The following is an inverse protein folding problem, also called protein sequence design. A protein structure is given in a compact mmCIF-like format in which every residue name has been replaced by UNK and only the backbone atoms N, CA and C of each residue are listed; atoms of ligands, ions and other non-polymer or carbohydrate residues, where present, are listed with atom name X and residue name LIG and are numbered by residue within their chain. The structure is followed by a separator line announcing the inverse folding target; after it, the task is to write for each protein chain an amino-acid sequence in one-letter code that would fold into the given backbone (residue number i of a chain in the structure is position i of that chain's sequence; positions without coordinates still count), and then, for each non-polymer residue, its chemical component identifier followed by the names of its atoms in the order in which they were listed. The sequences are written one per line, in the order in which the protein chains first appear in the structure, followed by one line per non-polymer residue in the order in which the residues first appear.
data_IF_153691022404
#
_entry.id   IF_153691022404
#
_cell.length_a   1.000
_cell.length_b   1.000
_cell.length_c   1.000
_cell.angle_alpha   90.00
_cell.angle_beta   90.00
_cell.angle_gamma   90.00
#
_symmetry.space_group_name_H-M   'P 1'
#
loop_
_entity.id
_entity.type
_entity.pdbx_description
1 polymer ?
#
# COMPACT_ATOMS: atom_id res chain seq x y z
N UNK A 1 -16.53 -14.38 21.54
CA UNK A 1 -17.39 -12.90 21.20
C UNK A 1 -16.60 -12.38 22.05
N UNK A 2 -15.58 -11.04 22.12
CA UNK A 2 -14.71 -9.50 22.77
C UNK A 2 -14.80 -9.35 21.39
N UNK A 3 -15.94 -8.05 21.80
CA UNK A 3 -15.87 -6.86 20.49
C UNK A 3 -15.10 -6.00 20.86
N UNK A 4 -14.17 -5.74 19.93
CA UNK A 4 -13.11 -4.98 19.69
C UNK A 4 -13.73 -3.31 19.37
N UNK A 5 -12.91 -2.44 20.49
CA UNK A 5 -13.65 -1.13 20.05
C UNK A 5 -12.96 -0.48 18.51
N UNK A 6 -14.15 -0.14 17.63
CA UNK A 6 -13.79 0.72 16.45
C UNK A 6 -12.63 1.98 16.80
N UNK A 7 -11.97 1.76 16.68
CA UNK A 7 -10.24 3.02 17.02
C UNK A 7 -10.67 4.20 15.78
N UNK A 8 -10.82 5.14 16.45
CA UNK A 8 -11.17 6.59 16.19
C UNK A 8 -10.69 6.48 14.35
N UNK A 9 -11.45 6.64 12.93
CA UNK A 9 -10.40 7.46 12.06
C UNK A 9 -10.19 8.79 12.37
N UNK A 10 -9.20 8.53 12.14
CA UNK A 10 -7.87 10.01 12.42
C UNK A 10 -8.12 10.60 10.26
N UNK A 11 -9.52 10.87 10.35
CA UNK A 11 -9.16 11.85 9.34
C UNK A 11 -8.64 13.39 9.58
N UNK A 12 -7.31 12.97 8.95
CA UNK A 12 -6.24 14.41 8.77
C UNK A 12 -6.92 15.53 8.26
N UNK A 13 -7.83 16.12 8.90
CA UNK A 13 -8.90 17.70 8.03
C UNK A 13 -7.37 18.43 7.81
N UNK A 14 -7.40 18.85 6.53
CA UNK A 14 -6.06 20.03 6.38
C UNK A 14 -6.24 21.19 6.86
N UNK A 15 -5.18 21.64 7.44
CA UNK A 15 -5.24 22.61 8.23
C UNK A 15 -6.21 24.32 7.24
N UNK A 16 -6.71 23.51 6.24
CA UNK A 16 -7.38 24.81 5.61
C UNK A 16 -9.26 24.21 5.30
N UNK A 17 -9.65 23.58 6.24
CA UNK A 17 -10.75 22.89 5.78
C UNK A 17 -11.69 23.69 6.29
N UNK A 18 -11.80 24.87 6.77
CA UNK A 18 -12.80 26.21 7.05
C UNK A 18 -12.59 27.00 6.06
N UNK A 19 -11.41 27.26 4.62
CA UNK A 19 -11.88 28.69 4.26
C UNK A 19 -12.67 28.08 3.21
N UNK A 20 -13.44 28.98 3.24
CA UNK A 20 -15.04 29.66 2.44
C UNK A 20 -13.98 29.85 1.23
N UNK A 21 -14.18 29.01 -0.08
CA UNK A 21 -14.20 29.70 -1.31
C UNK A 21 -15.10 29.25 -2.75
N UNK A 22 -15.29 30.01 -3.74
CA UNK A 22 -16.30 30.11 -4.65
C UNK A 22 -16.16 28.99 -5.64
N UNK A 23 -17.18 28.48 -5.83
CA UNK A 23 -17.04 27.20 -7.30
C UNK A 23 -18.16 27.13 -8.57
N UNK A 24 -17.70 26.77 -9.17
CA UNK A 24 -19.08 26.68 -10.60
C UNK A 24 -18.95 25.46 -10.48
N UNK A 25 -20.10 25.31 -11.16
CA UNK A 25 -21.09 23.76 -11.21
C UNK A 25 -20.02 22.47 -12.47
N UNK A 26 -19.57 23.21 -13.22
CA UNK A 26 -18.97 23.06 -14.55
C UNK A 26 -17.25 23.49 -14.21
N UNK A 27 -16.76 24.54 -13.66
CA UNK A 27 -15.64 25.10 -13.76
C UNK A 27 -14.51 23.69 -13.08
N UNK A 28 -13.37 24.41 -13.63
CA UNK A 28 -11.77 23.60 -13.29
C UNK A 28 -11.14 24.43 -12.07
N UNK A 29 -11.76 25.19 -11.60
CA UNK A 29 -11.09 26.27 -10.36
C UNK A 29 -11.78 26.73 -9.10
N UNK A 30 -10.97 26.93 -8.12
CA UNK A 30 -12.15 27.67 -7.03
C UNK A 30 -11.29 29.14 -7.02
N UNK A 31 -11.90 29.55 -6.29
CA UNK A 31 -12.18 31.39 -6.26
C UNK A 31 -12.15 32.07 -4.85
N UNK A 32 -11.65 33.17 -4.58
CA UNK A 32 -11.43 33.51 -2.82
C UNK A 32 -12.96 35.20 -3.21
N UNK A 33 -13.27 35.36 -4.64
CA UNK A 33 -14.89 35.52 -4.76
C UNK A 33 -15.35 35.27 -5.96
N UNK A 34 -16.78 35.76 -6.05
CA UNK A 34 -17.19 35.87 -7.44
C UNK A 34 -16.55 36.36 -8.69
N UNK A 35 -15.62 35.63 -9.06
CA UNK A 35 -14.66 36.58 -10.35
C UNK A 35 -14.85 36.21 -11.55
N UNK A 36 -16.30 36.94 -12.08
CA UNK A 36 -16.58 36.54 -13.92
C UNK A 36 -17.70 36.64 -13.84
N UNK A 37 -18.16 35.80 -15.05
CA UNK A 37 -19.71 35.45 -15.24
C UNK A 37 -19.86 33.91 -15.01
N UNK A 38 -20.53 33.99 -13.82
CA UNK A 38 -21.06 32.30 -13.95
C UNK A 38 -21.35 32.35 -12.61
N UNK A 39 -22.77 31.38 -12.25
CA UNK A 39 -23.27 31.01 -11.59
C UNK A 39 -22.20 30.23 -9.87
N UNK A 40 -21.83 30.96 -9.57
CA UNK A 40 -21.10 30.89 -8.02
C UNK A 40 -21.57 30.64 -6.99
N UNK A 41 -21.43 29.15 -6.45
CA UNK A 41 -21.71 28.69 -5.06
C UNK A 41 -20.20 28.66 -3.78
N UNK A 42 -20.58 28.98 -2.75
CA UNK A 42 -19.71 28.51 -1.53
C UNK A 42 -19.43 27.11 -1.51
N UNK A 43 -17.92 26.96 -1.19
CA UNK A 43 -17.43 25.64 -0.60
C UNK A 43 -16.60 26.02 0.04
N UNK A 44 -15.97 24.49 0.56
CA UNK A 44 -14.91 24.91 1.52
C UNK A 44 -13.64 24.59 0.54
N UNK A 45 -12.56 24.81 0.72
CA UNK A 45 -11.59 24.93 0.29
C UNK A 45 -10.95 23.45 0.50
N UNK A 46 -11.40 22.27 1.01
CA UNK A 46 -10.74 21.18 1.16
C UNK A 46 -11.85 20.35 0.12
N UNK A 47 -13.55 20.95 0.08
CA UNK A 47 -14.21 20.41 -1.09
C UNK A 47 -13.70 20.55 -2.45
N UNK A 48 -13.02 21.80 -2.08
CA UNK A 48 -12.75 21.75 -3.87
C UNK A 48 -11.61 21.54 -3.89
N UNK A 49 -10.46 21.27 -3.18
CA UNK A 49 -9.49 20.19 -4.08
C UNK A 49 -9.95 18.82 -4.12
N UNK A 50 -10.70 18.31 -3.20
CA UNK A 50 -11.19 16.97 -3.64
C UNK A 50 -11.40 16.85 -4.52
N UNK A 51 -12.41 17.77 -5.51
CA UNK A 51 -13.32 17.81 -6.56
C UNK A 51 -12.22 17.99 -8.05
N UNK A 52 -10.65 18.26 -7.11
CA UNK A 52 -9.06 18.41 -8.06
C UNK A 52 -9.55 19.62 -8.82
N UNK A 53 -9.83 20.29 -8.01
CA UNK A 53 -10.11 22.45 -8.51
C UNK A 53 -8.80 22.64 -8.23
N UNK A 54 -8.29 23.94 -9.21
CA UNK A 54 -7.08 24.23 -8.86
C UNK A 54 -7.52 26.13 -8.50
N UNK A 55 -6.44 26.39 -7.83
CA UNK A 55 -6.61 28.02 -7.76
C UNK A 55 -7.15 28.50 -9.44
N UNK A 56 -7.63 29.69 -9.12
CA UNK A 56 -7.78 30.67 -10.35
C UNK A 56 -6.95 31.22 -9.94
N UNK A 57 -6.63 31.90 -11.13
CA UNK A 57 -4.77 32.95 -11.70
C UNK A 57 -5.20 34.40 -11.14
N UNK A 58 -6.37 34.64 -11.58
CA UNK A 58 -6.73 36.12 -11.28
C UNK A 58 -7.10 36.39 -9.97
N UNK A 59 -7.67 35.19 -8.83
CA UNK A 59 -7.94 35.80 -7.41
C UNK A 59 -6.72 35.27 -6.38
N UNK A 60 -5.60 34.57 -7.37
CA UNK A 60 -4.39 33.63 -6.37
C UNK A 60 -3.18 34.19 -7.40
N UNK A 61 -3.65 34.76 -7.93
CA UNK A 61 -2.17 34.82 -9.19
C UNK A 61 -1.54 36.47 -9.24
N UNK A 62 -0.73 36.35 -8.86
CA UNK A 62 0.03 37.62 -9.34
C UNK A 62 0.37 38.62 -7.57
N UNK A 63 1.05 38.57 -6.89
CA UNK A 63 1.95 39.57 -6.02
C UNK A 63 1.52 40.72 -7.24
N UNK A 64 0.77 41.86 -6.70
CA UNK A 64 0.24 42.49 -7.66
C UNK A 64 1.19 44.29 -7.25
N UNK A 65 1.24 44.62 -7.91
CA UNK A 65 1.46 46.13 -7.82
C UNK A 65 0.14 46.87 -7.53
N UNK A 66 -0.02 47.29 -6.43
CA UNK A 66 -0.67 48.21 -6.36
C UNK A 66 -0.20 49.85 -6.77
N UNK A 67 -0.96 49.66 -7.53
CA UNK A 67 -1.08 51.49 -8.09
C UNK A 67 -2.32 52.24 -8.12
N UNK A 68 -1.99 52.98 -7.00
CA UNK A 68 -2.72 54.03 -6.51
C UNK A 68 -2.29 55.39 -7.27
N UNK A 69 -3.39 55.58 -8.45
CA UNK A 69 -3.60 56.79 -9.29
C UNK A 69 -4.32 57.89 -8.45
N UNK A 70 -3.83 58.73 -7.82
CA UNK A 70 -4.00 59.95 -7.60
C UNK A 70 -3.50 61.17 -8.20
N UNK A 71 -3.71 61.97 -8.60
CA UNK A 71 -3.13 63.13 -9.27
C UNK A 71 -2.92 64.19 -8.40
N UNK A 72 -2.02 65.21 -8.82
CA UNK A 72 -2.03 66.43 -8.77
C UNK A 72 -1.13 67.11 -8.89
N UNK A 73 -1.23 68.29 -9.72
CA UNK A 73 -0.06 69.31 -10.59
C UNK A 73 0.90 69.57 -9.26
N UNK A 74 2.15 70.38 -9.74
CA UNK A 74 2.63 71.15 -9.26
C UNK A 74 4.40 71.32 -10.45
N UNK A 75 4.47 72.58 -10.70
CA UNK A 75 5.69 72.74 -11.68
C UNK A 75 6.64 73.28 -10.62
N UNK A 76 7.96 72.69 -11.06
CA UNK A 76 9.43 73.19 -10.88
C UNK A 76 10.78 72.62 -10.72
N UNK A 77 11.10 72.84 -11.85
CA UNK A 77 12.68 73.36 -11.51
C UNK A 77 13.45 71.97 -12.11
N UNK A 78 13.86 71.86 -12.92
CA UNK A 78 15.06 71.07 -13.33
C UNK A 78 16.50 70.83 -12.66
N UNK A 79 16.78 69.68 -11.84
CA UNK A 79 17.79 68.89 -11.77
C UNK A 79 18.81 68.16 -12.11
N UNK A 80 18.86 68.07 -13.28
CA UNK A 80 19.65 66.30 -13.35
C UNK A 80 19.92 65.37 -12.77
N UNK A 81 19.38 65.03 -11.66
CA UNK A 81 19.89 63.73 -11.32
C UNK A 81 19.90 62.71 -12.18
N UNK A 82 21.27 62.40 -12.30
CA UNK A 82 21.86 60.95 -12.82
C UNK A 82 20.79 59.39 -12.39
N UNK A 83 19.66 59.22 -12.86
CA UNK A 83 19.03 58.48 -12.02
C UNK A 83 19.52 57.20 -11.66
N UNK A 84 20.42 56.79 -10.62
CA UNK A 84 21.29 55.48 -10.43
C UNK A 84 20.27 54.21 -11.35
N UNK A 85 19.98 53.97 -12.25
CA UNK A 85 20.08 52.22 -12.89
C UNK A 85 20.18 51.53 -11.61
N UNK A 86 18.95 51.40 -10.91
CA UNK A 86 18.79 49.83 -9.80
C UNK A 86 18.84 49.19 -11.16
N UNK A 87 19.93 48.13 -10.94
CA UNK A 87 20.36 46.99 -11.46
C UNK A 87 19.81 45.57 -10.21
N UNK A 88 18.60 45.11 -11.13
CA UNK A 88 17.94 44.22 -10.21
C UNK A 88 19.27 43.07 -9.68
N UNK A 89 19.31 42.69 -8.24
CA UNK A 89 20.38 41.74 -7.58
C UNK A 89 20.17 40.80 -8.84
N UNK A 90 21.89 40.08 -8.77
CA UNK A 90 22.01 38.77 -9.42
C UNK A 90 21.35 37.20 -7.75
N UNK A 91 20.56 36.66 -8.69
CA UNK A 91 19.40 35.98 -7.98
C UNK A 91 19.31 34.46 -8.29
N UNK A 92 19.00 32.98 -7.74
CA UNK A 92 18.34 32.16 -8.46
C UNK A 92 17.39 31.90 -7.94
N UNK A 93 16.77 31.26 -9.73
CA UNK A 93 15.31 31.25 -9.73
C UNK A 93 14.36 30.09 -8.59
N UNK A 94 15.59 29.62 -7.34
CA UNK A 94 15.08 28.45 -6.60
C UNK A 94 15.70 28.32 -5.74
N UNK A 95 15.39 29.00 -4.36
CA UNK A 95 16.69 28.92 -3.03
C UNK A 95 16.67 27.24 -2.61
N UNK A 96 16.03 26.62 -2.83
CA UNK A 96 15.44 24.87 -2.44
C UNK A 96 15.79 24.16 -3.60
N UNK A 97 16.20 22.97 -3.69
CA UNK A 97 15.59 21.93 -4.38
C UNK A 97 15.78 20.77 -3.84
N UNK A 98 14.83 19.55 -4.23
CA UNK A 98 14.54 18.47 -3.56
C UNK A 98 15.01 17.57 -4.95
N UNK A 99 15.84 16.50 -4.68
CA UNK A 99 16.38 15.22 -5.56
C UNK A 99 16.69 13.77 -5.37
N UNK A 100 16.14 13.16 -5.55
CA UNK A 100 16.71 11.67 -5.35
C UNK A 100 18.22 11.09 -6.04
N UNK A 101 18.85 10.60 -5.08
CA UNK A 101 20.09 10.05 -5.32
C UNK A 101 20.01 9.47 -6.69
N UNK A 102 21.31 10.04 -8.48
CA UNK A 102 21.61 9.77 -9.31
C UNK A 102 20.64 10.63 -10.18
N UNK A 103 19.37 11.55 -9.79
CA UNK A 103 18.61 12.53 -10.54
C UNK A 103 19.88 13.72 -10.86
N UNK A 104 19.37 14.34 -11.40
CA UNK A 104 19.86 15.79 -11.91
C UNK A 104 18.62 16.81 -12.27
N UNK A 105 19.22 18.20 -11.73
CA UNK A 105 18.42 19.15 -12.33
C UNK A 105 19.52 20.47 -12.53
N UNK A 106 18.89 21.41 -13.26
CA UNK A 106 19.89 22.76 -13.42
C UNK A 106 19.10 23.85 -12.99
N UNK A 107 20.25 24.67 -12.15
CA UNK A 107 19.85 25.83 -11.44
C UNK A 107 20.13 27.19 -12.39
N UNK A 108 18.89 27.46 -12.51
CA UNK A 108 18.24 28.63 -13.37
C UNK A 108 18.96 30.09 -12.58
N UNK A 109 19.36 31.01 -13.48
CA UNK A 109 19.75 32.21 -12.60
C UNK A 109 19.15 32.91 -13.25
N UNK A 110 19.08 34.51 -12.09
CA UNK A 110 18.33 35.88 -13.27
C UNK A 110 19.48 36.72 -12.58
N UNK A 111 19.34 37.91 -13.69
CA UNK A 111 20.56 39.23 -13.59
C UNK A 111 21.78 38.65 -13.29
N UNK A 112 22.12 37.30 -14.22
CA UNK A 112 23.52 37.86 -14.17
C UNK A 112 24.26 37.97 -14.98
N UNK A 113 25.63 39.31 -14.90
CA UNK A 113 25.96 40.24 -15.89
C UNK A 113 27.62 39.55 -16.13
N UNK A 114 27.90 38.12 -15.76
CA UNK A 114 29.23 37.50 -16.18
C UNK A 114 29.27 36.12 -16.05
N UNK A 115 30.31 35.49 -16.20
CA UNK A 115 30.59 34.21 -15.79
C UNK A 115 30.08 33.69 -14.31
N UNK A 116 29.35 32.66 -14.09
CA UNK A 116 29.07 32.07 -13.13
C UNK A 116 30.26 30.87 -12.65
N UNK A 117 30.36 31.25 -11.54
CA UNK A 117 31.19 29.77 -10.21
C UNK A 117 30.52 29.26 -10.00
N UNK A 118 30.01 27.97 -10.13
CA UNK A 118 29.20 26.99 -9.22
C UNK A 118 30.43 26.13 -8.36
N UNK A 119 29.81 26.26 -7.10
CA UNK A 119 30.51 25.23 -5.98
C UNK A 119 29.54 24.30 -5.10
N UNK A 120 29.99 23.45 -4.90
CA UNK A 120 29.34 22.58 -3.49
C UNK A 120 30.07 22.60 -1.98
N UNK A 121 28.98 22.75 -1.06
CA UNK A 121 29.77 22.40 -0.04
C UNK A 121 30.08 21.19 0.79
N UNK A 122 29.40 20.16 -0.37
CA UNK A 122 29.61 18.70 -0.14
C UNK A 122 29.34 17.89 -1.60
N UNK A 123 30.46 17.61 -2.00
CA UNK A 123 30.52 16.51 -3.43
C UNK A 123 30.03 15.40 -3.29
N UNK A 124 30.48 14.80 -1.99
CA UNK A 124 29.91 13.85 -1.83
C UNK A 124 28.09 13.52 -1.71
N UNK A 125 27.89 14.39 -1.72
CA UNK A 125 25.88 14.58 -1.88
C UNK A 125 25.37 15.08 -2.77
N UNK A 126 26.19 15.93 -3.54
CA UNK A 126 25.88 16.84 -4.70
C UNK A 126 26.90 17.13 -5.55
N UNK A 127 27.07 16.99 -6.67
CA UNK A 127 28.10 18.00 -7.10
C UNK A 127 27.24 19.03 -8.44
N UNK A 128 27.97 20.27 -9.07
CA UNK A 128 27.44 20.81 -9.27
C UNK A 128 28.45 21.23 -10.92
N UNK A 129 27.76 21.41 -12.20
CA UNK A 129 28.36 21.69 -13.39
C UNK A 129 29.13 23.13 -13.22
N UNK A 130 29.91 23.77 -14.41
CA UNK A 130 30.00 25.13 -14.70
C UNK A 130 28.63 25.49 -15.04
N UNK A 131 27.76 24.58 -15.84
CA UNK A 131 26.44 25.00 -16.47
C UNK A 131 25.25 25.14 -15.29
N UNK A 132 25.36 25.24 -13.91
CA UNK A 132 24.75 24.67 -12.77
C UNK A 132 23.77 23.89 -12.55
N UNK A 133 24.11 22.34 -13.48
CA UNK A 133 23.79 21.23 -13.35
C UNK A 133 24.18 20.26 -11.83
N UNK A 134 23.34 20.43 -11.05
CA UNK A 134 23.30 19.73 -9.91
C UNK A 134 23.27 18.51 -10.47
N UNK A 135 23.95 17.33 -9.90
CA UNK A 135 23.46 15.67 -9.68
C UNK A 135 23.86 15.38 -8.55
N UNK A 136 22.96 14.49 -7.75
CA UNK A 136 22.96 13.82 -6.21
C UNK A 136 23.42 12.61 -6.41
N UNK A 137 24.64 12.92 -5.53
CA UNK A 137 25.74 11.86 -5.22
C UNK A 137 25.42 10.93 -4.56
N UNK A 138 24.55 11.48 -2.75
CA UNK A 138 24.68 10.51 -1.74
C UNK A 138 23.43 11.14 -0.87
N UNK A 139 22.78 10.59 -0.07
CA UNK A 139 21.78 11.40 0.44
C UNK A 139 22.59 12.05 1.74
N UNK A 140 21.43 13.17 1.55
CA UNK A 140 21.95 14.65 2.56
C UNK A 140 21.56 16.03 2.08
N UNK A 141 22.25 16.59 3.04
CA UNK A 141 22.26 18.00 2.31
C UNK A 141 23.35 18.50 1.76
N UNK A 142 23.41 19.55 1.13
CA UNK A 142 24.53 20.41 0.72
C UNK A 142 24.18 21.96 0.16
N UNK A 143 24.67 22.23 0.44
CA UNK A 143 24.58 24.07 -0.14
C UNK A 143 25.58 24.36 -1.54
N UNK A 144 24.42 24.51 -2.85
CA UNK A 144 25.18 25.53 -3.98
C UNK A 144 25.26 26.45 -3.90
N UNK A 145 26.22 26.93 -4.53
CA UNK A 145 26.64 28.71 -4.28
C UNK A 145 26.83 28.83 -5.82
N UNK A 146 26.34 30.03 -6.36
CA UNK A 146 26.49 30.65 -7.46
C UNK A 146 27.20 32.05 -7.61
N UNK A 147 29.01 32.03 -7.75
CA UNK A 147 29.57 33.44 -7.26
C UNK A 147 29.16 34.10 -8.89
N UNK A 148 29.01 35.47 -9.04
CA UNK A 148 28.96 36.34 -10.29
C UNK A 148 29.24 37.48 -9.73
N UNK A 149 30.34 38.08 -9.95
CA UNK A 149 31.19 39.51 -10.07
C UNK A 149 31.21 39.70 -8.54
N UNK A 150 31.48 38.89 -7.76
CA UNK A 150 31.98 39.05 -6.43
C UNK A 150 30.40 38.36 -5.58
N UNK A 151 29.45 38.46 -6.50
CA UNK A 151 28.30 38.57 -5.14
C UNK A 151 27.62 36.88 -5.55
N UNK A 152 27.57 36.11 -4.14
CA UNK A 152 27.27 35.02 -4.47
C UNK A 152 25.73 34.94 -3.73
N UNK A 153 24.68 34.00 -4.50
CA UNK A 153 23.76 33.12 -4.20
C UNK A 153 23.81 31.62 -3.84
N UNK A 154 22.58 31.43 -2.79
CA UNK A 154 22.94 30.00 -2.33
C UNK A 154 21.71 29.40 -2.79
N UNK A 155 21.75 27.77 -2.79
CA UNK A 155 20.41 27.20 -3.19
C UNK A 155 20.87 25.79 -2.42
N UNK A 156 19.84 25.49 -1.53
CA UNK A 156 19.94 24.47 -0.50
C UNK A 156 19.45 23.02 -0.88
N UNK A 157 20.10 21.95 -1.32
CA UNK A 157 20.14 21.02 -1.76
C UNK A 157 20.05 20.11 -0.44
N UNK A 158 18.38 19.07 -0.77
CA UNK A 158 18.26 18.00 -0.19
C UNK A 158 18.59 16.53 -1.34
N UNK A 159 19.07 15.79 -0.65
CA UNK A 159 19.26 14.71 -1.51
C UNK A 159 18.62 13.05 -0.59
N UNK A 160 17.61 12.62 -1.05
CA UNK A 160 17.28 11.24 -0.64
C UNK A 160 17.65 10.00 -1.44
N UNK A 161 18.10 8.96 -0.91
CA UNK A 161 18.27 7.50 -0.88
C UNK A 161 17.14 6.54 -0.77
N UNK A 162 15.74 6.39 -1.07
CA UNK A 162 14.75 5.46 -0.58
C UNK A 162 15.03 4.54 -0.83
N UNK A 163 15.20 3.30 0.09
CA UNK A 163 15.21 1.92 0.25
C UNK A 163 14.24 1.19 0.82
N UNK A 164 14.17 0.31 0.41
CA UNK A 164 12.92 -0.73 1.38
C UNK A 164 13.40 -1.49 2.30
N UNK A 165 13.09 -1.75 3.28
CA UNK A 165 13.92 -2.73 4.25
C UNK A 165 14.10 -3.89 3.89
N UNK A 166 13.44 -4.39 3.06
CA UNK A 166 13.48 -5.59 2.67
C UNK A 166 12.70 -5.83 1.00
N UNK A 167 13.29 -6.42 -0.04
CA UNK A 167 12.94 -6.82 -1.42
C UNK A 167 12.03 -8.28 -1.14
N UNK A 168 11.90 -8.61 -0.37
CA UNK A 168 10.55 -9.94 -0.28
C UNK A 168 10.71 -10.13 0.87
N UNK A 169 9.61 -11.16 1.33
CA UNK A 169 8.75 -11.22 2.52
C UNK A 169 8.14 -12.46 2.61
N UNK A 170 9.00 -13.36 3.66
CA UNK A 170 7.55 -14.30 3.79
C UNK A 170 6.74 -14.11 5.19
N UNK A 171 5.49 -14.32 4.84
CA UNK A 171 4.81 -13.89 6.27
C UNK A 171 3.84 -15.15 6.37
N UNK A 172 3.39 -15.85 7.65
CA UNK A 172 2.55 -17.20 7.77
C UNK A 172 0.86 -16.74 7.68
N UNK A 173 0.48 -17.57 7.03
CA UNK A 173 -1.26 -17.16 6.91
C UNK A 173 -1.59 -16.43 8.11
N UNK A 174 -2.61 -15.33 8.04
CA UNK A 174 -3.02 -14.20 9.01
C UNK A 174 -1.66 -14.33 10.02
N UNK A 175 -0.72 -13.87 9.91
CA UNK A 175 0.55 -13.17 10.42
C UNK A 175 0.68 -11.65 9.59
N UNK A 176 1.57 -10.96 10.67
CA UNK A 176 2.21 -9.57 9.57
C UNK A 176 3.55 -9.35 9.75
N UNK A 177 3.86 -8.36 9.22
CA UNK A 177 5.53 -8.39 9.36
C UNK A 177 5.50 -6.40 8.79
N UNK A 178 6.37 -6.12 9.23
CA UNK A 178 6.88 -4.64 8.59
C UNK A 178 7.46 -4.63 7.69
N UNK A 179 7.30 -3.23 6.93
CA UNK A 179 7.71 -3.23 5.33
C UNK A 179 7.85 -1.72 5.55
N UNK A 180 9.12 -1.02 5.62
CA UNK A 180 9.43 0.87 6.31
C UNK A 180 10.44 0.65 4.33
N UNK A 181 10.03 2.40 4.20
CA UNK A 181 10.97 2.68 2.90
C UNK A 181 11.77 3.67 4.04
N UNK A 182 13.37 3.16 3.99
CA UNK A 182 14.23 4.04 4.80
C UNK A 182 14.85 4.85 3.81
N UNK A 183 15.32 6.16 4.40
CA UNK A 183 15.90 7.01 3.48
C UNK A 183 14.98 7.86 2.82
N UNK A 184 13.72 8.24 3.27
CA UNK A 184 12.65 8.86 2.80
C UNK A 184 12.04 10.02 4.26
N UNK A 185 11.85 10.96 3.47
CA UNK A 185 11.33 12.23 4.74
C UNK A 185 9.77 12.31 4.32
N UNK A 186 9.10 11.40 2.98
CA UNK A 186 8.21 12.40 2.22
C UNK A 186 7.13 11.43 2.49
N UNK A 187 5.60 11.56 2.29
CA UNK A 187 4.87 10.88 2.80
C UNK A 187 4.63 9.74 1.51
N UNK A 188 4.83 8.59 2.05
CA UNK A 188 5.02 6.87 1.08
C UNK A 188 3.56 6.73 0.65
N UNK A 189 3.06 6.46 -0.85
CA UNK A 189 2.05 5.80 -0.74
C UNK A 189 1.94 4.71 -1.18
N UNK A 190 1.40 3.11 -0.15
CA UNK A 190 1.85 1.68 -0.33
C UNK A 190 0.29 1.85 -1.22
N UNK A 191 0.48 0.42 -1.56
CA UNK A 191 -0.36 -0.70 -2.17
C UNK A 191 0.08 -1.56 -2.38
N UNK A 192 -0.73 -2.67 -2.70
CA UNK A 192 -0.63 -3.91 -2.88
C UNK A 192 -1.09 -4.55 -4.18
N UNK A 193 -0.78 -5.43 -4.94
CA UNK A 193 -1.14 -5.70 -6.30
C UNK A 193 -2.06 -6.84 -6.31
N UNK A 194 -2.36 -7.43 -4.99
CA UNK A 194 -3.53 -8.18 -4.75
C UNK A 194 -3.75 -8.31 -3.22
N UNK A 195 -4.93 -7.78 -2.49
CA UNK A 195 -5.38 -7.79 -1.63
C UNK A 195 -6.06 -8.78 -1.04
N UNK A 196 -6.14 -9.65 -1.58
CA UNK A 196 -6.70 -11.06 -1.13
C UNK A 196 -5.40 -12.26 -0.68
N UNK A 197 -4.26 -11.58 -1.11
CA UNK A 197 -3.20 -12.34 -0.78
C UNK A 197 -2.75 -11.46 0.46
N UNK A 198 -2.50 -9.94 0.04
CA UNK A 198 -2.14 -9.04 1.32
C UNK A 198 -2.38 -7.80 0.94
N UNK A 199 -2.40 -7.04 2.28
CA UNK A 199 -2.52 -5.44 2.62
C UNK A 199 -1.47 -5.03 3.26
N UNK A 200 -1.72 -3.62 3.42
CA UNK A 200 -0.56 -2.88 4.19
C UNK A 200 -1.11 -1.70 4.50
N UNK A 201 -0.72 -1.64 5.78
CA UNK A 201 -1.49 -0.21 6.62
C UNK A 201 -0.20 0.55 6.73
N UNK A 202 -0.21 1.58 7.00
CA UNK A 202 1.29 2.53 7.41
C UNK A 202 2.31 1.60 6.72
N UNK A 203 3.18 0.66 7.87
CA UNK A 203 4.59 0.00 7.61
C UNK A 203 4.11 -1.75 8.00
N UNK A 204 2.87 -2.22 8.35
CA UNK A 204 2.56 -3.32 8.25
C UNK A 204 1.82 -3.98 7.18
N UNK A 205 2.54 -4.64 7.06
CA UNK A 205 1.87 -5.64 5.69
C UNK A 205 0.79 -6.69 6.35
N UNK A 206 -0.39 -7.36 6.25
CA UNK A 206 -0.99 -7.91 6.73
C UNK A 206 -1.40 -8.96 5.61
N UNK A 207 -1.36 -10.51 6.32
CA UNK A 207 -1.51 -11.83 5.30
C UNK A 207 -2.89 -12.46 5.41
N UNK A 208 -3.43 -12.03 4.37
CA UNK A 208 -5.41 -12.75 4.32
C UNK A 208 -5.36 -13.66 3.23
N UNK A 209 -4.52 -14.23 2.56
CA UNK A 209 -4.39 -15.16 1.71
C UNK A 209 -3.37 -15.73 1.43
N UNK A 210 -3.32 -17.17 1.12
CA UNK A 210 -2.21 -18.22 0.64
C UNK A 210 -2.04 -17.88 -0.66
N UNK A 211 -0.68 -17.21 -0.77
CA UNK A 211 -0.46 -16.66 -3.03
C UNK A 211 0.76 -15.76 -2.71
N UNK A 212 1.35 -15.06 -3.78
CA UNK A 212 1.89 -14.16 -4.49
C UNK A 212 1.63 -12.81 -4.52
N UNK A 213 2.16 -11.72 -3.12
CA UNK A 213 1.78 -10.28 -3.91
C UNK A 213 2.91 -9.54 -3.87
N UNK A 214 2.67 -8.06 -4.28
CA UNK A 214 3.89 -7.30 -4.32
C UNK A 214 3.06 -6.29 -3.57
N UNK A 215 3.95 -5.74 -2.41
CA UNK A 215 3.49 -4.42 -1.95
C UNK A 215 4.39 -3.46 -2.45
N UNK A 216 4.08 -2.47 -2.93
CA UNK A 216 4.58 -1.58 -3.74
C UNK A 216 4.81 0.18 -3.15
N UNK A 217 5.46 0.74 -3.20
CA UNK A 217 5.71 2.17 -2.00
C UNK A 217 6.52 3.43 -3.49
N UNK A 218 4.92 3.92 -3.49
CA UNK A 218 5.51 5.24 -4.57
C UNK A 218 5.86 6.11 -3.62
N UNK A 219 6.90 7.39 -4.41
CA UNK A 219 6.99 7.96 -3.30
C UNK A 219 7.94 9.26 -4.60
N UNK A 220 7.89 10.45 -4.64
CA UNK A 220 8.67 11.60 -5.48
C UNK A 220 8.88 10.65 -6.64
N UNK A 221 7.37 10.19 -7.83
CA UNK A 221 7.54 9.30 -9.23
C UNK A 221 8.36 8.32 -9.11
N UNK A 222 8.72 7.68 -8.01
CA UNK A 222 9.43 6.25 -8.10
C UNK A 222 8.61 5.43 -7.47
N UNK A 223 8.36 4.02 -7.93
CA UNK A 223 8.06 2.77 -7.66
C UNK A 223 9.16 1.78 -7.09
N UNK A 224 8.64 1.19 -5.53
CA UNK A 224 9.95 0.65 -4.76
C UNK A 224 8.62 -0.65 -4.64
N UNK A 225 9.86 -1.92 -5.04
CA UNK A 225 8.60 -2.92 -4.61
C UNK A 225 9.24 -4.08 -3.86
N UNK A 226 8.38 -4.79 -3.51
CA UNK A 226 8.53 -5.91 -1.80
C UNK A 226 7.45 -6.98 -2.67
N UNK A 227 7.99 -8.14 -2.94
CA UNK A 227 7.24 -9.54 -3.55
C UNK A 227 7.06 -9.92 -1.66
N UNK A 228 5.89 -10.52 -1.86
CA UNK A 228 5.53 -11.45 -0.52
C UNK A 228 4.93 -12.23 -0.50
N UNK A 229 5.26 -13.07 0.14
CA UNK A 229 4.63 -15.18 -0.05
C UNK A 229 4.22 -15.14 1.18
N UNK A 230 2.93 -15.53 0.96
CA UNK A 230 1.67 -16.01 2.35
C UNK A 230 1.69 -17.57 2.25
N UNK A 231 2.25 -18.08 3.24
CA UNK A 231 2.21 -19.51 2.66
C UNK A 231 0.83 -20.07 3.20
N UNK A 232 0.45 -21.05 2.50
CA UNK A 232 -0.95 -22.06 3.10
C UNK A 232 -1.13 -22.39 4.59
N UNK A 233 -1.95 -21.89 5.12
CA UNK A 233 -2.48 -21.91 7.01
C UNK A 233 -1.80 -23.93 6.58
N UNK A 234 -1.62 -24.45 8.12
CA UNK A 234 -1.23 -25.89 8.29
C UNK A 234 -2.42 -26.75 9.24
N UNK A 235 -2.16 -27.74 8.80
CA UNK A 235 -3.47 -28.40 9.20
C UNK A 235 -3.22 -28.79 10.64
N UNK A 236 -2.74 -28.59 11.67
CA UNK A 236 -2.41 -29.33 12.75
C UNK A 236 -2.31 -30.66 13.21
N UNK A 237 -3.92 -30.90 13.15
CA UNK A 237 -4.45 -32.22 13.22
C UNK A 237 -5.86 -32.42 12.90
N UNK A 238 -6.91 -33.16 13.24
CA UNK A 238 -8.07 -33.28 13.05
C UNK A 238 -8.51 -34.41 13.55
N UNK A 239 -9.91 -34.88 14.16
CA UNK A 239 -10.20 -35.95 14.91
C UNK A 239 -11.69 -36.22 13.70
N UNK A 240 -12.02 -37.65 13.89
CA UNK A 240 -12.86 -38.20 13.40
C UNK A 240 -14.15 -38.48 14.24
N UNK A 241 -15.47 -38.38 13.68
CA UNK A 241 -17.24 -38.26 14.68
C UNK A 241 -16.66 -40.15 15.73
N UNK A 242 -15.94 -41.05 14.55
CA UNK A 242 -16.02 -42.48 14.89
C UNK A 242 -14.67 -42.66 14.74
N UNK A 243 -14.22 -43.23 15.93
CA UNK A 243 -12.52 -44.22 15.65
C UNK A 243 -13.01 -46.07 15.38
N UNK A 244 -13.94 -46.22 15.89
CA UNK A 244 -13.93 -47.51 15.92
C UNK A 244 -16.11 -47.51 15.53
N UNK A 245 -16.08 -48.63 14.41
CA UNK A 245 -17.59 -48.99 14.39
C UNK A 245 -17.96 -50.15 14.35
N UNK A 246 -18.99 -50.73 14.78
CA UNK A 246 -19.38 -52.32 14.78
C UNK A 246 -20.83 -51.66 14.20
N UNK A 247 -20.52 -52.95 12.69
CA UNK A 247 -21.96 -52.67 11.96
C UNK A 247 -22.47 -53.98 11.99
N UNK A 248 -23.55 -54.24 11.58
CA UNK A 248 -24.32 -55.21 11.33
C UNK A 248 -24.52 -55.22 9.44
N UNK A 249 -23.81 -56.77 8.49
CA UNK A 249 -23.59 -56.79 7.43
C UNK A 249 -25.63 -57.05 6.92
N UNK A 250 -25.95 -55.90 6.51
CA UNK A 250 -26.85 -55.98 5.71
C UNK A 250 -26.83 -55.23 4.57
N UNK A 251 -27.62 -56.09 3.23
CA UNK A 251 -27.28 -55.50 1.55
C UNK A 251 -27.98 -54.00 1.81
N UNK A 252 -27.16 -53.05 1.26
CA UNK A 252 -27.72 -51.58 1.37
C UNK A 252 -27.23 -50.89 2.35
N UNK A 253 -26.83 -51.71 3.38
CA UNK A 253 -26.51 -50.58 4.96
C UNK A 253 -25.07 -49.72 4.67
N UNK A 254 -25.22 -48.66 5.18
CA UNK A 254 -24.44 -47.12 4.49
C UNK A 254 -23.76 -46.60 6.11
N UNK A 255 -22.62 -46.08 6.21
CA UNK A 255 -22.40 -45.65 7.47
C UNK A 255 -21.35 -43.99 6.98
N UNK A 256 -21.50 -43.07 8.15
CA UNK A 256 -20.88 -41.92 7.39
C UNK A 256 -19.77 -41.42 8.77
N UNK A 257 -19.11 -41.07 8.21
CA UNK A 257 -17.71 -40.33 9.51
C UNK A 257 -17.29 -38.78 9.13
N UNK A 258 -17.81 -37.80 10.31
CA UNK A 258 -17.59 -36.70 10.10
C UNK A 258 -16.25 -36.31 10.35
N UNK A 259 -15.43 -35.46 9.78
CA UNK A 259 -14.30 -34.83 10.33
C UNK A 259 -14.33 -33.17 11.36
N UNK A 260 -14.05 -33.84 12.30
CA UNK A 260 -14.40 -33.01 13.52
C UNK A 260 -12.65 -31.74 13.91
N UNK A 261 -12.72 -30.95 14.55
CA UNK A 261 -11.51 -30.11 14.67
C UNK A 261 -11.04 -29.40 13.58
N UNK A 262 -11.74 -28.95 12.92
CA UNK A 262 -10.83 -28.15 11.43
C UNK A 262 -11.14 -26.45 11.32
N UNK A 263 -10.60 -25.82 11.48
CA UNK A 263 -11.11 -24.90 11.26
C UNK A 263 -11.20 -24.74 9.89
N UNK A 264 -12.71 -23.75 9.06
CA UNK A 264 -13.37 -23.63 8.32
C UNK A 264 -12.45 -23.18 7.54
N UNK A 265 -11.17 -21.96 7.53
CA UNK A 265 -10.44 -21.48 6.52
C UNK A 265 -9.54 -22.48 6.14
N UNK A 266 -9.04 -23.69 6.22
CA UNK A 266 -8.74 -25.06 5.63
C UNK A 266 -8.97 -25.82 4.75
N UNK A 267 -10.72 -25.61 4.67
CA UNK A 267 -11.53 -26.22 3.58
C UNK A 267 -11.27 -25.39 2.00
N UNK A 268 -10.50 -24.18 2.17
CA UNK A 268 -10.38 -23.35 0.73
C UNK A 268 -8.92 -23.77 0.13
N UNK A 269 -8.60 -24.22 1.17
CA UNK A 269 -6.70 -24.87 0.83
C UNK A 269 -6.28 -26.48 0.46
N UNK A 270 -7.61 -27.29 1.08
CA UNK A 270 -6.82 -28.73 1.00
C UNK A 270 -8.11 -29.66 1.00
N UNK A 271 -8.17 -30.22 0.05
CA UNK A 271 -9.29 -31.33 -0.80
C UNK A 271 -8.98 -32.94 0.87
N UNK A 272 -10.23 -32.99 0.94
CA UNK A 272 -10.64 -34.39 1.81
C UNK A 272 -10.96 -35.62 1.15
N UNK A 273 -9.89 -36.59 1.12
CA UNK A 273 -9.77 -37.99 0.79
C UNK A 273 -9.74 -38.82 1.63
N UNK A 274 -10.82 -40.35 1.22
CA UNK A 274 -10.42 -41.18 1.73
C UNK A 274 -10.37 -42.37 1.39
N UNK A 275 -9.97 -43.68 1.99
CA UNK A 275 -9.35 -45.00 1.80
C UNK A 275 -9.95 -45.99 2.10
N UNK A 276 -10.85 -47.00 2.17
CA UNK A 276 -11.09 -48.10 2.54
C UNK A 276 -9.50 -49.38 2.22
N UNK A 277 -8.84 -49.87 2.96
CA UNK A 277 -8.62 -51.23 3.12
C UNK A 277 -8.95 -52.41 2.47
N UNK A 278 -10.13 -52.44 2.62
CA UNK A 278 -10.66 -53.70 2.30
C UNK A 278 -12.06 -53.33 1.41
N UNK A 279 -12.17 -52.87 -0.03
CA UNK A 279 -13.38 -52.14 -0.70
C UNK A 279 -14.56 -53.62 -0.68
N UNK A 280 -14.10 -54.74 -0.77
CA UNK A 280 -14.71 -56.07 -0.11
C UNK A 280 -15.75 -55.95 0.94
N UNK A 281 -15.27 -55.53 2.37
CA UNK A 281 -15.84 -55.58 3.33
C UNK A 281 -16.56 -53.78 3.55
N UNK A 282 -16.02 -52.64 3.21
CA UNK A 282 -16.52 -51.39 3.59
C UNK A 282 -16.07 -50.50 1.81
N UNK A 283 -16.69 -50.01 1.03
CA UNK A 283 -16.58 -49.29 0.03
C UNK A 283 -17.03 -48.01 0.28
N UNK A 284 -16.03 -46.71 -0.61
CA UNK A 284 -16.23 -45.08 -0.23
C UNK A 284 -17.32 -45.00 -1.36
N UNK A 285 -18.17 -44.30 -1.27
CA UNK A 285 -18.90 -44.03 -2.22
C UNK A 285 -19.08 -42.34 -2.84
N UNK A 286 -18.90 -42.12 -1.63
CA UNK A 286 -19.09 -40.21 -1.63
C UNK A 286 -18.00 -39.85 -0.45
N UNK A 287 -17.55 -38.63 -0.56
CA UNK A 287 -16.79 -37.45 0.19
C UNK A 287 -16.90 -36.14 -0.25
N UNK A 288 -17.90 -35.48 0.47
CA UNK A 288 -18.75 -34.06 0.33
C UNK A 288 -18.59 -33.27 1.81
N UNK A 289 -18.16 -31.95 1.05
CA UNK A 289 -17.38 -31.06 2.53
C UNK A 289 -16.52 -31.97 3.75
N UNK A 290 -17.03 -32.06 4.67
CA UNK A 290 -16.44 -32.89 6.07
C UNK A 290 -16.99 -34.30 6.21
N UNK A 291 -17.64 -35.13 4.83
CA UNK A 291 -18.30 -36.53 5.42
C UNK A 291 -17.74 -37.29 4.39
N UNK A 292 -17.40 -38.01 5.32
CA UNK A 292 -17.30 -39.27 4.44
C UNK A 292 -18.42 -40.61 4.68
N UNK A 293 -19.18 -40.81 3.27
CA UNK A 293 -19.92 -41.78 3.40
C UNK A 293 -19.50 -43.08 2.60
N UNK A 294 -19.62 -44.17 3.20
CA UNK A 294 -19.66 -45.48 2.46
C UNK A 294 -20.97 -46.45 2.84
N UNK A 295 -20.37 -47.85 1.57
CA UNK A 295 -21.64 -48.72 1.77
C UNK A 295 -21.00 -50.10 2.52
N UNK A 296 -21.05 -51.04 3.21
CA UNK A 296 -21.52 -51.87 3.87
C UNK A 296 -21.52 -53.28 2.69
N UNK A 297 -20.42 -53.95 2.01
CA UNK A 297 -19.96 -54.99 1.35
C UNK A 297 -20.05 -56.25 1.46
N UNK A 298 -19.52 -56.75 2.73
CA UNK A 298 -19.58 -57.88 3.42
C UNK A 298 -18.75 -57.76 4.74
N UNK A 299 -18.81 -58.89 5.21
CA UNK A 299 -18.26 -59.31 6.45
C UNK A 299 -17.36 -59.27 6.75
N UNK A 300 -16.77 -58.61 7.55
CA UNK A 300 -15.06 -58.75 7.75
C UNK A 300 -14.60 -57.23 9.01
N UNK A 301 -13.24 -57.00 8.20
CA UNK A 301 -13.00 -55.62 9.01
C UNK A 301 -11.90 -54.99 7.87
N UNK A 302 -12.39 -53.60 8.17
CA UNK A 302 -11.57 -52.52 7.29
C UNK A 302 -11.39 -51.42 7.97
N UNK A 303 -10.19 -50.92 7.57
CA UNK A 303 -9.80 -49.38 8.01
C UNK A 303 -9.84 -48.00 7.08
N UNK A 304 -10.88 -47.55 7.37
CA UNK A 304 -11.18 -46.29 6.58
C UNK A 304 -10.11 -45.14 6.99
N UNK A 305 -9.02 -45.01 6.23
CA UNK A 305 -7.83 -43.91 6.35
C UNK A 305 -8.25 -42.59 5.68
N UNK A 306 -8.90 -41.21 6.31
CA UNK A 306 -9.17 -39.87 6.31
C UNK A 306 -7.72 -39.14 6.09
N UNK A 307 -7.61 -38.39 5.09
CA UNK A 307 -6.48 -37.68 4.76
C UNK A 307 -7.24 -36.03 4.67
N UNK A 308 -6.32 -35.27 5.25
CA UNK A 308 -6.76 -33.86 4.75
C UNK A 308 -5.42 -32.94 5.13
N UNK A 309 -5.11 -32.31 4.44
CA UNK A 309 -4.06 -31.16 4.64
C UNK A 309 -2.72 -31.80 4.89
N UNK A 310 -2.43 -33.36 4.55
CA UNK A 310 -1.07 -34.38 5.03
C UNK A 310 -1.24 -34.77 6.29
N UNK A 311 -2.74 -34.47 7.23
CA UNK A 311 -2.87 -35.37 8.05
C UNK A 311 -3.54 -36.65 7.66
N UNK A 312 -3.50 -37.54 8.70
CA UNK A 312 -4.02 -38.85 8.49
C UNK A 312 -4.88 -39.10 10.05
N UNK A 313 -6.11 -39.72 9.88
CA UNK A 313 -7.07 -40.16 10.63
C UNK A 313 -7.38 -41.73 10.28
N UNK A 314 -7.54 -42.67 11.04
CA UNK A 314 -7.94 -44.08 10.56
C UNK A 314 -9.78 -44.25 11.30
N UNK A 315 -10.36 -44.87 11.21
CA UNK A 315 -11.43 -45.37 11.39
C UNK A 315 -11.78 -46.81 11.81
N UNK A 316 -11.64 -47.85 12.23
CA UNK A 316 -11.41 -49.51 11.98
C UNK A 316 -13.03 -49.47 12.33
N UNK A 317 -13.43 -50.23 11.23
CA UNK A 317 -14.78 -50.90 10.75
C UNK A 317 -15.21 -52.04 10.88
N UNK A 318 -15.93 -52.61 11.85
CA UNK A 318 -15.90 -54.24 11.75
C UNK A 318 -17.19 -54.45 11.48
N UNK A 319 -17.52 -55.51 10.42
CA UNK A 319 -18.69 -56.13 9.91
C UNK A 319 -19.12 -56.99 10.29
N UNK A 320 -20.55 -57.31 11.12
CA UNK A 320 -20.70 -58.63 11.57
C UNK A 320 -21.86 -59.24 11.36
N UNK A 321 -21.91 -60.65 10.57
CA UNK A 321 -22.94 -61.22 10.32
C UNK A 321 -24.04 -61.61 11.60
N UNK A 322 -25.38 -61.14 12.23
CA UNK A 322 -25.83 -60.90 13.25
C UNK A 322 -26.38 -62.09 13.32
N UNK A 323 -26.42 -62.81 12.05
CA UNK A 323 -27.46 -64.38 12.20
C UNK A 323 -26.37 -65.27 12.44
N UNK A 324 -25.25 -65.31 12.14
CA UNK A 324 -24.53 -66.01 12.62
C UNK A 324 -23.76 -66.27 14.01
N UNK A 325 -24.39 -66.10 14.85
CA UNK A 325 -24.03 -65.85 16.46
C UNK A 325 -25.68 -66.93 17.08
N UNK A 326 -26.53 -67.09 16.48
CA UNK A 326 -27.39 -67.58 17.06
C UNK A 326 -27.52 -69.46 16.65
N UNK A 327 -26.20 -69.86 16.51
CA UNK A 327 -26.08 -71.14 16.21
C UNK A 327 -25.38 -72.49 17.50
N UNK A 328 -24.68 -71.37 18.10
CA UNK A 328 -23.89 -72.18 19.52
C UNK A 328 -24.30 -72.30 20.53
N UNK A 329 -25.25 -72.90 20.68
CA UNK A 329 -26.32 -72.87 21.92
C UNK A 329 -27.35 -74.39 21.87
N UNK A 330 -27.33 -75.53 20.86
CA UNK A 330 -27.88 -76.75 20.95
C UNK A 330 -26.72 -77.78 21.49
#
# INVERSE_FOLDING_TARGET
MIAMPIGDTYTLTPVYADTTVYVTPTGSKYHTHKCGRGNYYASTLSAALARGLTACKKCFGSSGGYSYSSGSRSAGSSASEKKAIKVAPFQLKTSSIFLLKGKSKTLGTKNASGTIRWTSSKNSVATVSSGGKVTAKGAGKAMITATCNGKSVKCKVTVEDPKLSATSLKIKFDGEKTLKLKGCKHSVKWYTTDEDVCDIYGNTVYANGAGTARIKAKVHGKTYSCKVVVAKPQVSGFSLSEMQMQLAFEEGNTGTIYIEDVDDILWDYYDLSAVSSDPGVVEIYGIEDDEVSFEVIGVGEADITVSFGGKKCVCHVSVVDENAVTTQDE
#
